data_IF_523375889036
#
_entry.id   IF_523375889036
#
_cell.length_a   1.000
_cell.length_b   1.000
_cell.length_c   1.000
_cell.angle_alpha   90.00
_cell.angle_beta   90.00
_cell.angle_gamma   90.00
#
_symmetry.space_group_name_H-M   'P 1'
#
loop_
_entity.id
_entity.type
_entity.pdbx_description
1 polymer ?
#
# COMPACT_ATOMS: atom_id res chain seq x y z
N UNK A 1 10.11 5.76 3.49
CA UNK A 1 10.49 6.75 1.96
C UNK A 1 9.75 6.40 1.15
N UNK A 2 9.12 5.16 0.31
CA UNK A 2 8.08 4.79 -0.47
C UNK A 2 6.70 5.86 -0.48
N UNK A 3 5.89 6.18 0.39
CA UNK A 3 5.41 7.06 1.22
C UNK A 3 5.64 8.70 0.53
N UNK A 4 6.82 8.77 1.04
CA UNK A 4 7.07 10.32 1.34
C UNK A 4 7.62 10.59 -0.12
N UNK A 5 8.05 9.75 -0.84
CA UNK A 5 8.33 9.96 -2.36
C UNK A 5 6.65 9.97 -3.04
N UNK A 6 5.46 9.38 -2.76
CA UNK A 6 4.31 9.92 -3.50
C UNK A 6 3.73 11.03 -2.64
N UNK A 7 4.34 11.88 -2.00
CA UNK A 7 3.42 13.32 -1.55
C UNK A 7 4.17 14.16 -1.90
N UNK A 8 3.85 14.76 -3.52
CA UNK A 8 4.08 15.94 -4.09
C UNK A 8 4.74 15.69 -5.49
N UNK A 9 5.42 14.85 -5.62
CA UNK A 9 6.01 15.27 -7.09
C UNK A 9 5.98 13.75 -7.63
N UNK A 10 5.83 13.03 -7.03
CA UNK A 10 5.56 11.21 -7.73
C UNK A 10 4.42 11.12 -7.78
N UNK A 11 4.18 10.30 -8.92
CA UNK A 11 2.15 9.44 -9.39
C UNK A 11 2.86 7.81 -9.49
N UNK A 12 1.92 7.78 -8.75
CA UNK A 12 1.48 5.84 -8.87
C UNK A 12 -0.12 5.90 -9.43
N UNK A 13 0.47 5.36 -11.03
CA UNK A 13 -1.28 4.81 -11.43
C UNK A 13 -1.74 3.43 -10.54
N UNK A 14 -3.06 4.11 -10.60
CA UNK A 14 -3.76 2.22 -10.09
C UNK A 14 -4.02 1.40 -11.27
N UNK A 15 -4.33 0.17 -11.14
CA UNK A 15 -4.42 -0.69 -12.32
C UNK A 15 -4.47 -0.94 -13.83
N UNK A 16 -3.98 0.53 -14.35
CA UNK A 16 -3.77 0.66 -15.69
C UNK A 16 -2.45 1.27 -15.82
N UNK A 17 -2.09 -0.06 -16.62
CA UNK A 17 -0.45 -0.06 -17.16
C UNK A 17 -0.22 1.04 -18.30
N UNK A 18 -1.09 1.29 -19.40
CA UNK A 18 -1.03 2.15 -20.13
C UNK A 18 -1.21 3.00 -20.05
N UNK A 19 -2.35 4.19 -18.89
CA UNK A 19 -2.22 4.93 -18.13
C UNK A 19 -0.66 5.45 -17.73
N UNK A 20 0.30 4.80 -16.72
CA UNK A 20 1.17 4.64 -16.33
C UNK A 20 1.70 5.17 -17.26
N UNK A 21 2.04 4.17 -17.96
CA UNK A 21 3.69 4.39 -19.65
C UNK A 21 2.97 5.64 -20.14
N UNK A 22 2.15 6.13 -20.47
CA UNK A 22 1.35 7.41 -21.16
C UNK A 22 1.41 8.47 -20.71
N UNK A 23 1.39 8.56 -19.14
CA UNK A 23 1.47 9.71 -18.42
C UNK A 23 3.43 9.88 -18.01
N UNK A 24 4.16 8.73 -17.93
CA UNK A 24 5.71 8.81 -17.53
C UNK A 24 5.08 8.89 -15.97
N UNK A 25 4.50 7.99 -15.62
CA UNK A 25 4.02 7.47 -13.69
C UNK A 25 5.63 6.71 -13.22
N UNK A 26 5.93 7.32 -11.76
CA UNK A 26 6.82 6.70 -12.00
C UNK A 26 6.78 5.36 -10.99
N UNK A 27 5.17 4.58 -10.24
CA UNK A 27 4.92 4.05 -9.97
C UNK A 27 3.81 3.38 -10.84
N UNK A 28 3.42 2.09 -10.49
CA UNK A 28 2.51 1.32 -10.92
C UNK A 28 1.87 0.48 -9.82
N UNK A 29 0.32 0.12 -9.06
CA UNK A 29 0.01 -0.32 -8.30
C UNK A 29 -1.29 -1.40 -8.68
N UNK A 30 -0.97 -2.66 -8.71
CA UNK A 30 -1.66 -3.46 -9.73
C UNK A 30 -1.91 -4.39 -8.29
N UNK A 31 -3.61 -4.71 -8.48
CA UNK A 31 -4.22 -5.83 -7.43
C UNK A 31 -4.17 -7.35 -7.71
N UNK A 32 -4.71 -8.45 -7.38
CA UNK A 32 -4.67 -9.89 -7.87
C UNK A 32 -5.27 -10.17 -9.25
N UNK A 33 -6.31 -9.28 -9.00
CA UNK A 33 -7.22 -9.85 -10.37
C UNK A 33 -7.07 -8.45 -11.58
N UNK A 34 -6.18 -7.87 -11.69
CA UNK A 34 -5.06 -6.74 -12.61
C UNK A 34 -4.38 -7.92 -13.21
N UNK A 35 -3.36 -7.40 -13.82
CA UNK A 35 -2.61 -7.77 -15.14
C UNK A 35 -1.50 -8.17 -13.86
N UNK A 36 -0.82 -9.47 -14.34
CA UNK A 36 -0.14 -9.82 -13.38
C UNK A 36 1.30 -9.06 -12.79
N UNK A 37 1.76 -9.39 -11.66
CA UNK A 37 3.26 -7.98 -11.33
C UNK A 37 4.16 -8.47 -12.96
N UNK A 38 4.80 -9.66 -12.87
CA UNK A 38 5.58 -9.98 -14.40
C UNK A 38 5.79 -9.61 -14.84
N UNK A 39 4.15 -9.68 -15.57
CA UNK A 39 3.69 -8.80 -17.35
C UNK A 39 3.92 -7.57 -17.12
N UNK A 40 3.30 -6.91 -15.65
CA UNK A 40 3.50 -5.30 -15.67
C UNK A 40 4.96 -5.03 -15.88
N UNK A 41 5.85 -5.92 -15.03
CA UNK A 41 7.69 -5.56 -15.26
C UNK A 41 7.75 -5.75 -16.41
N UNK A 42 7.74 -6.90 -17.18
CA UNK A 42 8.06 -6.50 -18.90
C UNK A 42 7.72 -5.45 -19.88
N UNK A 43 6.39 -4.96 -19.57
CA UNK A 43 6.11 -3.97 -20.17
C UNK A 43 6.70 -2.46 -19.72
N UNK A 44 7.02 -2.08 -18.00
CA UNK A 44 7.26 -0.77 -17.79
C UNK A 44 8.99 -0.89 -17.75
N UNK A 45 9.58 -2.22 -17.59
CA UNK A 45 11.05 -2.00 -16.93
C UNK A 45 11.42 -1.96 -16.00
N UNK A 46 12.70 -2.04 -15.61
CA UNK A 46 13.11 -1.74 -13.92
C UNK A 46 13.25 -0.19 -13.65
N UNK A 47 12.56 0.85 -14.64
CA UNK A 47 12.56 2.11 -14.09
C UNK A 47 11.33 2.83 -13.02
N UNK A 48 10.31 2.03 -13.32
CA UNK A 48 9.00 2.27 -12.61
C UNK A 48 8.75 0.99 -11.70
N UNK A 49 8.50 1.83 -10.53
CA UNK A 49 8.04 1.38 -9.46
C UNK A 49 6.58 0.60 -9.25
N UNK A 50 6.44 -0.77 -8.55
CA UNK A 50 5.41 -1.86 -9.28
C UNK A 50 5.04 -2.18 -7.78
N UNK A 51 3.78 -1.50 -7.27
CA UNK A 51 3.36 -2.24 -5.79
C UNK A 51 2.29 -3.57 -6.24
N UNK A 52 2.25 -4.17 -5.28
CA UNK A 52 0.97 -5.34 -5.37
C UNK A 52 0.26 -5.18 -4.35
N UNK A 53 -0.91 -5.70 -4.11
CA UNK A 53 -1.37 -5.77 -3.00
C UNK A 53 -2.30 -7.00 -2.82
N UNK A 54 -1.81 -7.48 -1.46
CA UNK A 54 -1.46 -9.02 -0.84
C UNK A 54 -2.67 -9.37 -0.07
N UNK A 55 -3.01 -10.44 0.75
CA UNK A 55 -3.77 -10.37 1.25
C UNK A 55 -3.75 -11.64 2.29
N UNK A 56 -2.50 -12.30 1.86
CA UNK A 56 -2.10 -13.82 2.23
C UNK A 56 -0.76 -14.01 2.06
N UNK A 57 0.11 -14.58 3.04
CA UNK A 57 1.54 -14.91 2.44
C UNK A 57 1.94 -15.39 1.46
N UNK A 58 1.06 -16.10 0.56
CA UNK A 58 1.49 -17.24 -0.72
C UNK A 58 1.60 -15.73 -1.77
N UNK A 59 0.66 -14.71 -1.47
CA UNK A 59 0.34 -13.77 -2.89
C UNK A 59 1.64 -12.91 -1.92
N UNK A 60 2.37 -12.88 -1.56
CA UNK A 60 2.92 -11.76 -0.59
C UNK A 60 4.02 -12.11 -1.73
N UNK A 61 5.14 -13.56 -1.32
CA UNK A 61 5.76 -14.01 -1.91
C UNK A 61 5.68 -14.20 -3.48
N UNK A 62 4.48 -14.53 -3.64
CA UNK A 62 4.43 -14.26 -5.08
C UNK A 62 4.76 -13.44 -5.83
N UNK A 63 4.03 -12.08 -5.49
CA UNK A 63 4.27 -10.56 -5.85
C UNK A 63 5.97 -10.75 -6.11
N UNK A 64 6.52 -10.70 -4.75
CA UNK A 64 7.80 -10.49 -5.28
C UNK A 64 8.91 -11.70 -5.94
N UNK A 65 8.26 -12.84 -6.22
CA UNK A 65 9.00 -13.56 -7.01
C UNK A 65 9.17 -13.01 -8.17
N UNK A 66 7.86 -12.50 -8.79
CA UNK A 66 7.21 -11.53 -9.64
C UNK A 66 7.41 -10.12 -9.89
N UNK A 67 8.46 -9.58 -9.35
CA UNK A 67 8.97 -7.97 -9.31
C UNK A 67 8.06 -7.02 -8.44
N UNK A 68 7.68 -7.40 -7.53
CA UNK A 68 7.05 -5.91 -6.91
C UNK A 68 8.37 -5.43 -5.90
N UNK A 69 8.16 -4.32 -6.32
CA UNK A 69 9.13 -3.32 -5.51
C UNK A 69 8.12 -3.27 -4.34
N UNK A 70 6.80 -3.07 -3.48
CA UNK A 70 6.47 -2.83 -2.50
C UNK A 70 4.85 -3.68 -2.56
N UNK A 71 4.65 -3.81 -1.24
CA UNK A 71 3.37 -4.66 -0.91
C UNK A 71 2.09 -3.69 -0.61
N UNK A 72 0.91 -3.76 -1.14
CA UNK A 72 -0.35 -2.78 -0.22
C UNK A 72 -1.05 -3.76 0.14
N UNK A 73 -1.34 -4.15 2.08
CA UNK A 73 -1.52 -5.11 2.61
C UNK A 73 -2.96 -4.68 3.44
N UNK A 74 -3.90 -5.66 3.12
CA UNK A 74 -5.21 -4.74 4.32
C UNK A 74 -6.49 -5.93 3.27
N UNK A 75 -7.63 -5.01 3.58
CA UNK A 75 -7.69 -3.85 4.68
C UNK A 75 -7.45 -4.68 6.14
N UNK A 76 -6.60 -4.25 6.80
CA UNK A 76 -6.36 -3.92 8.26
C UNK A 76 -7.34 -3.73 9.29
N UNK A 77 -8.47 -3.27 8.69
CA UNK A 77 -9.45 -2.65 9.78
C UNK A 77 -10.92 -2.48 8.62
N UNK A 78 -11.83 -2.58 9.33
CA UNK A 78 -13.07 -2.84 9.04
C UNK A 78 -13.28 -1.24 7.85
N UNK A 79 -13.43 -1.31 6.94
CA UNK A 79 -13.58 -0.13 5.89
C UNK A 79 -15.15 -0.49 4.75
N UNK A 80 -15.56 0.80 4.61
CA UNK A 80 -16.90 1.06 3.76
C UNK A 80 -16.36 1.39 2.51
N UNK A 81 -15.00 1.85 2.20
CA UNK A 81 -14.72 2.32 0.96
C UNK A 81 -14.54 1.10 -0.57
N UNK A 82 -13.87 -0.38 0.09
CA UNK A 82 -14.84 -1.27 -0.55
C UNK A 82 -15.77 -1.80 0.00
N UNK A 83 -16.60 -2.59 -0.44
CA UNK A 83 -17.62 -3.65 0.16
C UNK A 83 -17.30 -5.22 -0.15
N UNK A 84 -16.57 -5.32 -0.52
CA UNK A 84 -16.20 -6.87 -0.98
C UNK A 84 -14.70 -7.38 -0.06
N UNK A 85 -14.30 -6.50 0.67
CA UNK A 85 -13.06 -6.85 1.29
C UNK A 85 -13.41 -7.24 3.26
N UNK A 86 -12.90 -8.47 3.73
CA UNK A 86 -13.20 -8.64 4.84
C UNK A 86 -11.83 -8.03 5.89
N UNK A 87 -11.85 -7.96 6.89
CA UNK A 87 -10.80 -7.31 8.00
C UNK A 87 -9.90 -8.24 8.02
N UNK A 88 -9.09 -8.18 7.66
CA UNK A 88 -7.64 -9.08 8.00
C UNK A 88 -7.15 -9.21 9.38
N UNK A 89 -6.73 -10.81 9.80
CA UNK A 89 -6.57 -10.47 11.02
C UNK A 89 -4.76 -10.19 11.37
N UNK A 90 -4.73 -9.39 12.53
CA UNK A 90 -3.41 -9.21 12.57
C UNK A 90 -2.36 -9.97 12.61
N UNK A 91 -2.37 -10.88 13.16
CA UNK A 91 -1.70 -12.17 12.59
C UNK A 91 -1.25 -12.07 11.46
N UNK A 92 -2.11 -12.06 10.07
CA UNK A 92 -2.12 -12.38 8.89
C UNK A 92 -0.71 -11.44 8.59
N UNK A 93 -1.06 -10.04 9.27
CA UNK A 93 -0.19 -8.79 8.67
C UNK A 93 1.37 -9.54 8.72
N UNK A 94 0.95 -9.40 10.37
CA UNK A 94 2.78 -9.94 11.20
C UNK A 94 3.50 -11.13 9.98
N UNK A 95 2.28 -12.37 9.84
CA UNK A 95 2.85 -13.21 9.17
C UNK A 95 3.64 -12.72 7.93
N UNK A 96 2.70 -11.72 6.84
CA UNK A 96 3.36 -11.08 5.82
C UNK A 96 4.50 -10.58 5.68
N UNK A 97 4.65 -9.55 6.73
CA UNK A 97 5.76 -8.72 7.27
C UNK A 97 6.92 -9.49 7.53
N UNK A 98 6.77 -10.78 8.35
CA UNK A 98 7.89 -11.56 8.19
C UNK A 98 8.39 -12.55 7.18
N UNK A 99 7.56 -12.51 6.42
CA UNK A 99 8.11 -13.62 5.26
C UNK A 99 8.43 -12.67 4.07
N UNK A 100 8.79 -11.01 3.60
CA UNK A 100 9.21 -10.72 2.67
C UNK A 100 10.09 -9.79 3.70
N UNK A 101 10.89 -8.99 1.94
CA UNK A 101 12.20 -8.44 2.55
C UNK A 101 11.90 -6.83 1.54
N UNK A 102 10.89 -6.60 0.80
CA UNK A 102 9.99 -5.64 0.23
C UNK A 102 9.38 -4.66 1.21
N UNK A 103 9.14 -3.59 1.21
CA UNK A 103 8.49 -2.35 2.18
C UNK A 103 7.01 -3.15 1.96
N UNK A 104 6.33 -3.18 3.24
CA UNK A 104 5.18 -3.24 3.66
C UNK A 104 3.94 -2.13 3.67
N UNK A 105 2.96 -2.11 2.96
CA UNK A 105 2.24 -0.57 3.53
C UNK A 105 0.44 -1.35 3.64
N UNK A 106 0.35 -0.84 4.91
CA UNK A 106 -1.07 -1.43 5.61
C UNK A 106 -2.08 -0.11 4.43
N UNK A 107 -3.18 -1.02 4.45
CA UNK A 107 -3.95 -0.36 3.88
C UNK A 107 -5.92 -0.71 4.60
N UNK A 108 -6.68 -0.13 4.45
CA UNK A 108 -7.84 -0.36 4.56
C UNK A 108 -8.64 0.17 6.12
N UNK A 109 -9.16 1.01 6.49
CA UNK A 109 -10.00 1.26 7.46
C UNK A 109 -9.00 1.94 8.62
N UNK A 110 -7.98 3.22 7.78
CA UNK A 110 -6.97 3.21 8.99
C UNK A 110 -7.23 4.17 9.19
N UNK A 111 -7.38 5.14 10.59
CA UNK A 111 -7.53 6.42 10.85
C UNK A 111 -6.52 6.78 12.41
N UNK A 112 -6.53 7.84 12.94
CA UNK A 112 -6.17 8.81 13.58
C UNK A 112 -6.40 7.84 14.91
N UNK A 113 -7.46 7.78 15.31
CA UNK A 113 -8.28 6.79 16.36
C UNK A 113 -7.49 4.74 16.75
N UNK A 114 -6.82 4.32 15.18
CA UNK A 114 -6.76 2.93 15.28
C UNK A 114 -5.25 2.50 14.80
N UNK A 115 -4.47 3.97 13.77
CA UNK A 115 -3.29 3.67 13.44
C UNK A 115 -1.70 3.14 14.15
N UNK A 116 -2.22 3.62 15.67
CA UNK A 116 -1.52 3.06 16.46
C UNK A 116 -1.41 1.90 16.85
N UNK A 117 -2.46 0.90 16.76
CA UNK A 117 -2.55 -0.32 16.84
C UNK A 117 -1.61 -1.55 15.85
N UNK A 118 -1.48 -0.51 14.58
CA UNK A 118 -0.41 -1.45 13.62
C UNK A 118 0.98 -1.16 13.95
N UNK A 119 1.35 -0.70 15.25
CA UNK A 119 2.45 -0.10 16.20
C UNK A 119 3.14 -2.39 16.49
N UNK A 120 4.37 -2.47 15.68
CA UNK A 120 5.22 -3.70 16.16
C UNK A 120 4.10 -4.74 14.91
N UNK A 121 3.94 -4.31 14.05
CA UNK A 121 3.54 -5.60 13.16
C UNK A 121 4.17 -5.57 11.83
N UNK A 122 5.19 -4.06 12.06
CA UNK A 122 6.45 -4.61 10.73
C UNK A 122 6.25 -4.07 9.54
N UNK A 123 5.14 -3.34 9.09
CA UNK A 123 4.67 -2.40 8.04
C UNK A 123 6.13 -1.18 8.16
N UNK A 124 6.10 -0.64 6.61
CA UNK A 124 6.84 0.34 6.92
C UNK A 124 6.00 1.49 6.72
N UNK A 125 4.83 1.54 6.86
CA UNK A 125 3.98 2.71 6.03
C UNK A 125 2.50 2.28 6.18
N UNK A 126 1.58 3.47 5.84
CA UNK A 126 0.43 3.37 5.50
C UNK A 126 -0.52 3.68 4.44
N UNK A 127 -1.38 3.45 3.78
CA UNK A 127 -1.91 3.92 2.67
C UNK A 127 -3.17 4.72 3.35
N UNK A 128 -3.50 5.78 3.18
CA UNK A 128 -5.01 6.35 3.75
C UNK A 128 -5.62 7.10 2.79
N UNK A 129 -6.92 6.91 2.32
CA UNK A 129 -8.42 7.53 1.57
C UNK A 129 -9.37 8.10 2.50
N UNK A 130 -9.88 7.36 2.89
CA UNK A 130 -11.28 8.37 3.82
C UNK A 130 -10.79 9.14 5.04
N UNK A 131 -9.82 8.66 5.62
CA UNK A 131 -9.23 9.37 6.75
C UNK A 131 -8.80 10.63 6.34
N UNK A 132 -8.07 11.04 5.10
CA UNK A 132 -7.79 12.19 4.67
C UNK A 132 -9.19 12.88 3.98
N UNK A 133 -9.28 12.21 2.98
CA UNK A 133 -10.74 12.81 2.02
C UNK A 133 -12.13 13.12 2.57
N UNK A 134 -12.26 13.07 3.60
CA UNK A 134 -13.27 12.82 4.54
C UNK A 134 -13.25 14.10 5.53
N UNK A 135 -12.09 14.71 5.82
CA UNK A 135 -11.59 15.57 6.94
C UNK A 135 -11.95 16.65 6.61
N UNK A 136 -12.63 17.59 7.26
CA UNK A 136 -12.59 19.16 7.04
C UNK A 136 -11.45 19.63 6.81
N UNK A 137 -10.82 19.27 7.55
CA UNK A 137 -9.13 19.90 7.46
C UNK A 137 -8.58 19.12 6.75
N UNK A 138 -7.72 18.70 5.63
CA UNK A 138 -7.27 17.72 5.26
C UNK A 138 -5.84 17.79 5.40
N UNK A 139 -5.53 19.16 5.08
CA UNK A 139 -3.69 19.61 5.31
C UNK A 139 -3.63 19.15 7.28
N UNK A 140 -4.32 19.72 7.93
CA UNK A 140 -4.30 19.80 9.45
C UNK A 140 -4.30 17.71 9.93
N UNK A 141 -5.58 16.94 9.04
CA UNK A 141 -5.66 15.59 9.26
C UNK A 141 -4.18 14.92 8.54
N UNK A 142 -3.78 15.27 7.57
CA UNK A 142 -3.01 14.41 7.06
C UNK A 142 -1.06 15.07 7.87
N UNK A 143 -1.30 15.90 8.77
CA UNK A 143 -0.26 16.37 9.55
C UNK A 143 -0.19 15.88 10.96
N UNK A 144 -1.23 15.12 11.60
CA UNK A 144 -1.33 14.66 12.29
C UNK A 144 -1.32 12.95 11.96
N UNK A 145 -1.50 12.49 11.25
CA UNK A 145 -1.63 10.86 10.54
C UNK A 145 -0.67 11.08 9.81
N UNK A 146 0.41 11.98 9.11
CA UNK A 146 1.93 11.35 9.09
C UNK A 146 2.59 11.62 10.48
N UNK A 147 2.39 12.41 11.71
CA UNK A 147 3.07 12.39 12.84
C UNK A 147 2.62 10.82 13.39
N UNK A 148 1.31 10.22 13.25
CA UNK A 148 0.87 9.04 14.24
C UNK A 148 1.78 7.74 13.12
N UNK A 149 2.16 7.97 11.73
CA UNK A 149 2.29 6.84 11.03
C UNK A 149 3.97 6.51 11.44
N UNK A 150 4.76 8.16 11.77
CA UNK A 150 6.07 7.72 12.20
C UNK A 150 6.46 6.93 13.26
N UNK A 151 5.37 6.57 13.93
CA UNK A 151 5.53 6.23 15.42
C UNK A 151 5.21 4.91 15.22
N UNK A 152 4.77 3.99 14.05
CA UNK A 152 4.16 2.99 13.82
C UNK A 152 6.02 2.19 12.84
N UNK A 153 6.77 2.77 12.47
CA UNK A 153 7.90 2.23 11.33
C UNK A 153 8.68 2.10 12.64
N UNK A 154 9.18 1.85 13.36
CA UNK A 154 9.99 1.63 14.59
C UNK A 154 10.59 0.05 14.48
#
# INVERSE_FOLDING_TARGET
>A
EILIGLVGSEMCIRDSVEVALQCHAEGIHVGQDDMAAAQVRQRVGDGVMIGVSAHTVQEALDAVAHGADYLGVGAVFATHTKTDVSEMPRQTLLDICNAVDVPVVAIGGIHKENILQLKGTGVDGVALVSAIFSAKDIEAECRELKALSEQIVE
#
